data_IF_388591421036
#
_entry.id   IF_388591421036
#
_cell.length_a   1.000
_cell.length_b   1.000
_cell.length_c   1.000
_cell.angle_alpha   90.00
_cell.angle_beta   90.00
_cell.angle_gamma   90.00
#
_symmetry.space_group_name_H-M   'P 1'
#
loop_
_entity.id
_entity.type
_entity.pdbx_description
1 polymer ?
#
# COMPACT_ATOMS: atom_id res chain seq x y z
N UNK A 1 -45.45 30.52 -49.59
CA UNK A 1 -44.64 30.67 -48.79
C UNK A 1 -43.76 31.28 -49.38
N UNK A 2 -42.92 32.04 -49.44
CA UNK A 2 -42.11 32.94 -50.49
C UNK A 2 -40.83 31.76 -50.18
N UNK A 3 -40.12 31.46 -51.24
CA UNK A 3 -39.32 30.63 -51.15
C UNK A 3 -38.03 31.10 -50.70
N UNK A 4 -37.19 32.28 -50.99
CA UNK A 4 -36.30 33.00 -50.30
C UNK A 4 -36.73 32.57 -48.46
N UNK A 5 -38.16 32.52 -47.99
CA UNK A 5 -38.21 32.29 -46.22
C UNK A 5 -37.89 30.81 -46.13
N UNK A 6 -38.32 29.90 -47.42
CA UNK A 6 -38.10 28.51 -47.15
C UNK A 6 -36.46 28.24 -47.12
N UNK A 7 -35.95 29.06 -47.59
CA UNK A 7 -34.11 28.80 -48.01
C UNK A 7 -34.04 29.15 -46.37
N UNK A 8 -34.13 30.24 -46.19
CA UNK A 8 -33.80 30.47 -44.49
C UNK A 8 -33.93 29.81 -43.48
N UNK A 9 -35.46 29.38 -43.28
CA UNK A 9 -35.55 28.12 -42.43
C UNK A 9 -34.59 26.92 -42.53
N UNK A 10 -34.70 26.20 -43.69
CA UNK A 10 -33.91 25.23 -44.22
C UNK A 10 -32.31 25.42 -43.95
N UNK A 11 -31.72 26.68 -43.40
CA UNK A 11 -30.31 27.27 -43.45
C UNK A 11 -30.34 26.94 -42.22
N UNK A 12 -31.54 27.76 -41.15
CA UNK A 12 -31.55 27.73 -39.63
C UNK A 12 -31.78 26.55 -38.95
N UNK A 13 -32.53 25.48 -39.45
CA UNK A 13 -32.88 24.08 -39.46
C UNK A 13 -31.21 23.32 -39.78
N UNK A 14 -30.52 23.33 -40.59
CA UNK A 14 -29.24 22.95 -40.41
C UNK A 14 -28.25 23.05 -39.71
N UNK A 15 -28.33 24.40 -39.38
CA UNK A 15 -27.52 25.34 -38.37
C UNK A 15 -27.49 24.35 -36.78
N UNK A 16 -28.71 24.97 -35.98
CA UNK A 16 -29.40 23.85 -35.13
C UNK A 16 -29.02 22.49 -35.23
N UNK A 17 -29.28 21.97 -36.12
CA UNK A 17 -28.70 20.32 -36.18
C UNK A 17 -27.16 20.30 -36.38
N UNK A 18 -26.64 20.64 -36.74
CA UNK A 18 -24.95 21.10 -36.79
C UNK A 18 -24.47 21.15 -35.51
N UNK A 19 -25.14 22.49 -34.39
CA UNK A 19 -24.82 22.65 -33.33
C UNK A 19 -25.34 21.64 -32.44
N UNK A 20 -26.68 20.95 -32.43
CA UNK A 20 -26.94 20.15 -31.48
C UNK A 20 -26.12 18.40 -31.89
N UNK A 21 -25.60 18.26 -33.36
CA UNK A 21 -24.66 17.68 -33.35
C UNK A 21 -23.29 17.41 -33.00
N UNK A 22 -22.77 18.88 -32.67
CA UNK A 22 -21.38 18.95 -32.01
C UNK A 22 -21.25 18.70 -30.76
N UNK A 23 -22.48 19.08 -30.13
CA UNK A 23 -22.70 19.17 -28.77
C UNK A 23 -22.77 17.65 -28.14
N UNK A 24 -23.25 16.43 -29.17
CA UNK A 24 -23.31 15.34 -28.73
C UNK A 24 -22.01 14.55 -28.99
N UNK A 25 -20.94 14.82 -29.62
CA UNK A 25 -19.84 14.68 -29.71
C UNK A 25 -19.02 14.76 -28.96
N UNK A 26 -19.29 16.30 -28.22
CA UNK A 26 -18.15 16.59 -27.40
C UNK A 26 -18.83 15.87 -25.39
N UNK A 27 -19.90 15.06 -25.57
CA UNK A 27 -20.59 14.74 -24.44
C UNK A 27 -19.32 13.52 -24.07
N UNK A 28 -18.39 13.79 -22.67
CA UNK A 28 -17.56 12.71 -22.14
C UNK A 28 -18.26 12.01 -21.38
N UNK A 29 -18.38 10.93 -22.12
CA UNK A 29 -19.14 9.62 -21.81
C UNK A 29 -18.40 8.68 -20.90
N UNK A 30 -17.19 9.00 -20.62
CA UNK A 30 -16.38 7.93 -19.26
C UNK A 30 -16.63 8.28 -18.66
N UNK A 31 -16.71 7.31 -17.49
CA UNK A 31 -17.24 7.00 -15.76
C UNK A 31 -16.29 7.45 -15.39
N UNK A 32 -16.01 8.74 -14.18
CA UNK A 32 -15.46 8.53 -13.28
C UNK A 32 -15.24 7.63 -12.04
N UNK A 33 -13.63 7.99 -11.42
CA UNK A 33 -13.09 6.39 -10.64
C UNK A 33 -12.42 7.12 -9.77
N UNK A 34 -12.35 6.49 -8.59
CA UNK A 34 -11.22 6.81 -7.39
C UNK A 34 -10.36 5.78 -6.91
N UNK A 35 -10.01 5.46 -6.43
CA UNK A 35 -8.53 5.31 -5.83
C UNK A 35 -8.54 5.49 -3.86
N UNK A 36 -8.93 4.56 -3.47
CA UNK A 36 -9.11 4.35 -2.09
C UNK A 36 -8.17 3.23 -1.60
N UNK A 37 -6.97 4.15 -0.91
CA UNK A 37 -5.90 2.93 -0.11
C UNK A 37 -6.56 2.38 1.19
N UNK A 38 -6.33 0.96 1.05
CA UNK A 38 -7.07 0.17 2.46
C UNK A 38 -6.13 -0.61 3.31
N UNK A 39 -4.73 0.42 3.24
CA UNK A 39 -3.54 -0.01 4.01
C UNK A 39 -3.39 1.35 4.90
N UNK A 40 -2.35 0.92 5.97
CA UNK A 40 -2.36 2.21 7.32
C UNK A 40 -1.35 2.37 6.70
N UNK A 41 -1.50 3.88 7.23
CA UNK A 41 -0.22 4.69 7.14
C UNK A 41 0.97 4.24 7.57
N UNK A 42 1.48 3.34 8.41
CA UNK A 42 2.45 3.05 9.23
C UNK A 42 2.42 1.64 8.51
N UNK A 43 3.60 1.39 8.27
CA UNK A 43 3.71 -0.18 7.51
C UNK A 43 5.31 -0.82 7.54
N UNK A 44 5.51 -1.98 7.59
CA UNK A 44 6.59 -2.51 8.42
C UNK A 44 7.06 -3.66 6.83
N UNK A 45 8.54 -3.37 7.01
CA UNK A 45 9.22 -4.55 6.11
C UNK A 45 8.31 -5.79 5.83
N UNK A 46 7.82 -6.34 4.42
CA UNK A 46 7.17 -6.93 4.56
C UNK A 46 5.29 -7.03 4.60
N UNK A 47 5.20 -5.92 4.68
CA UNK A 47 3.77 -5.34 4.98
C UNK A 47 3.24 -5.20 3.51
N UNK A 48 1.79 -5.16 3.37
CA UNK A 48 1.10 -4.76 1.81
C UNK A 48 0.71 -3.65 1.73
N UNK A 49 0.54 -3.07 1.06
CA UNK A 49 -0.28 -1.77 0.44
C UNK A 49 -1.19 -2.04 -0.43
N UNK A 50 -2.44 -2.32 0.05
CA UNK A 50 -3.55 -2.16 -1.00
C UNK A 50 -4.02 -1.11 -1.17
N UNK A 51 -4.86 -1.09 -2.78
CA UNK A 51 -5.62 -0.07 -3.13
C UNK A 51 -6.50 -0.58 -4.39
N UNK A 52 -7.93 0.13 -3.45
CA UNK A 52 -9.04 -0.41 -4.60
C UNK A 52 -9.87 0.71 -5.43
N UNK A 53 -9.72 0.31 -6.62
CA UNK A 53 -9.88 0.93 -7.68
C UNK A 53 -11.84 0.82 -7.88
N UNK A 54 -12.48 2.09 -7.29
CA UNK A 54 -13.44 1.99 -8.16
C UNK A 54 -14.30 2.91 -8.71
N UNK A 55 -15.90 2.68 -9.59
CA UNK A 55 -16.50 3.71 -10.24
C UNK A 55 -16.77 4.31 -9.42
N UNK A 56 -17.97 5.21 -9.71
CA UNK A 56 -18.15 6.49 -9.57
C UNK A 56 -19.69 6.42 -8.18
N UNK A 57 -20.26 5.11 -8.58
CA UNK A 57 -21.26 4.13 -7.80
C UNK A 57 -20.48 3.64 -6.19
N UNK A 58 -18.78 3.90 -6.59
CA UNK A 58 -18.42 2.98 -5.45
C UNK A 58 -18.48 1.01 -5.94
N UNK A 59 -18.31 1.17 -7.14
CA UNK A 59 -18.11 -0.36 -7.59
C UNK A 59 -16.86 -0.83 -7.75
N UNK A 60 -16.93 -1.37 -7.39
CA UNK A 60 -14.79 -1.93 -7.72
C UNK A 60 -14.64 -2.23 -9.08
N UNK A 61 -13.68 -1.93 -9.84
CA UNK A 61 -13.30 -1.83 -11.29
C UNK A 61 -11.98 -3.30 -11.24
N UNK A 62 -12.18 -4.39 -12.11
CA UNK A 62 -11.34 -5.70 -11.91
C UNK A 62 -10.92 -5.14 -13.01
N UNK A 63 -9.39 -6.06 -12.75
CA UNK A 63 -8.54 -6.01 -14.37
C UNK A 63 -7.91 -5.32 -14.92
N UNK A 64 -7.81 -3.73 -13.93
CA UNK A 64 -7.09 -2.58 -14.28
C UNK A 64 -5.72 -2.90 -14.26
N UNK A 65 -5.17 -1.91 -15.29
CA UNK A 65 -3.79 -1.52 -14.87
C UNK A 65 -3.68 -0.51 -13.65
N UNK A 66 -2.68 -0.48 -12.87
CA UNK A 66 -2.28 0.94 -11.79
C UNK A 66 -0.86 0.68 -11.98
N UNK A 67 -0.29 1.97 -11.72
CA UNK A 67 0.84 2.37 -12.06
C UNK A 67 1.22 2.64 -10.29
N UNK A 68 2.02 2.17 -9.46
CA UNK A 68 2.37 2.42 -8.27
C UNK A 68 3.85 2.93 -8.14
N UNK A 69 4.20 4.36 -7.66
CA UNK A 69 5.40 4.80 -7.84
C UNK A 69 5.89 5.14 -6.11
N UNK A 70 6.93 5.14 -5.88
CA UNK A 70 7.53 5.27 -4.55
C UNK A 70 9.26 5.85 -4.52
N UNK A 71 9.75 6.78 -4.32
CA UNK A 71 11.53 6.96 -4.89
C UNK A 71 11.73 6.61 -6.04
N UNK A 72 12.52 6.39 -6.41
CA UNK A 72 12.95 5.47 -7.60
C UNK A 72 12.22 4.81 -8.27
N UNK A 73 11.18 4.13 -7.69
CA UNK A 73 10.78 2.73 -8.35
C UNK A 73 9.39 2.83 -8.80
N UNK A 74 8.82 2.06 -9.51
CA UNK A 74 7.98 1.67 -10.27
C UNK A 74 7.17 0.62 -10.54
N UNK A 75 5.66 0.13 -10.34
CA UNK A 75 5.26 -0.81 -10.19
C UNK A 75 4.25 -0.86 -10.98
N UNK A 76 3.82 -1.78 -12.05
CA UNK A 76 2.65 -1.61 -12.54
C UNK A 76 1.53 -2.94 -11.63
N UNK A 77 0.54 -3.12 -11.28
CA UNK A 77 -0.22 -4.07 -11.10
C UNK A 77 -1.64 -3.82 -11.37
N UNK A 78 -2.17 -4.99 -11.44
CA UNK A 78 -3.61 -5.65 -12.13
C UNK A 78 -4.78 -5.57 -10.83
N UNK A 79 -5.73 -5.18 -11.15
CA UNK A 79 -6.91 -5.18 -9.74
C UNK A 79 -7.41 -6.49 -9.91
N UNK A 80 -7.80 -7.13 -9.00
CA UNK A 80 -8.55 -8.56 -8.72
C UNK A 80 -9.80 -8.11 -9.29
N UNK A 81 -10.41 -8.99 -8.81
CA UNK A 81 -11.94 -9.36 -8.93
C UNK A 81 -13.16 -8.16 -7.89
N UNK A 82 -12.02 -8.14 -6.94
CA UNK A 82 -12.33 -7.05 -5.56
C UNK A 82 -11.96 -5.33 -6.22
N UNK A 83 -11.31 -4.95 -7.07
CA UNK A 83 -11.21 -4.31 -7.79
C UNK A 83 -9.57 -3.56 -6.55
N UNK A 84 -9.18 -4.77 -6.08
CA UNK A 84 -8.29 -4.36 -5.39
C UNK A 84 -6.89 -4.89 -6.02
N UNK A 85 -5.67 -3.76 -6.17
CA UNK A 85 -4.35 -3.98 -6.05
C UNK A 85 -3.28 -4.05 -4.86
N UNK A 86 -2.31 -4.93 -4.95
CA UNK A 86 -1.55 -5.19 -3.79
C UNK A 86 -0.17 -5.21 -4.09
N UNK A 87 0.46 -4.27 -3.46
CA UNK A 87 2.18 -3.75 -3.34
C UNK A 87 2.55 -4.42 -2.25
N UNK A 88 3.77 -5.66 -2.19
CA UNK A 88 4.38 -5.65 -1.23
C UNK A 88 5.67 -5.10 -0.90
N UNK A 89 5.62 -4.55 0.79
CA UNK A 89 6.48 -3.65 0.75
C UNK A 89 7.90 -4.22 1.13
N UNK A 90 8.95 -4.59 0.29
CA UNK A 90 10.33 -5.19 1.07
C UNK A 90 11.61 -4.48 0.43
N UNK A 91 12.57 -4.58 1.60
CA UNK A 91 13.81 -4.00 1.07
C UNK A 91 13.22 -2.32 1.53
N UNK A 92 12.56 -1.85 1.78
CA UNK A 92 12.76 -0.75 1.78
C UNK A 92 12.88 0.12 3.28
N UNK A 93 14.22 1.32 3.41
CA UNK A 93 14.64 1.76 4.28
C UNK A 93 13.41 2.21 5.75
N UNK A 94 13.68 2.44 7.02
CA UNK A 94 12.91 3.19 7.54
C UNK A 94 12.65 4.39 7.01
N UNK A 95 11.40 4.88 7.09
CA UNK A 95 11.20 6.72 6.67
C UNK A 95 9.84 6.99 6.63
N UNK A 96 9.49 8.09 5.85
CA UNK A 96 8.61 8.93 5.81
C UNK A 96 8.51 8.68 4.08
N UNK A 97 7.60 8.45 3.44
CA UNK A 97 6.96 8.05 1.92
C UNK A 97 6.23 8.78 1.31
N UNK A 98 5.67 9.31 0.23
CA UNK A 98 4.85 9.85 -0.74
C UNK A 98 5.01 8.83 -1.69
N UNK A 99 3.53 7.67 -1.62
CA UNK A 99 3.23 6.59 -2.66
C UNK A 99 2.64 6.57 -3.93
N UNK A 100 2.91 6.77 -4.61
CA UNK A 100 2.13 7.55 -5.67
C UNK A 100 1.04 6.46 -6.15
N UNK A 101 0.33 6.94 -6.32
CA UNK A 101 -1.06 5.68 -7.28
C UNK A 101 -1.60 6.22 -8.26
N UNK A 102 -1.83 6.06 -9.49
CA UNK A 102 -1.98 5.98 -10.60
C UNK A 102 -2.75 5.20 -11.52
N UNK A 103 -3.77 5.50 -12.04
CA UNK A 103 -4.91 4.76 -13.13
C UNK A 103 -4.87 5.34 -14.36
N UNK A 104 -4.36 5.38 -15.63
CA UNK A 104 -4.83 6.33 -17.03
C UNK A 104 -5.99 5.77 -17.35
N UNK A 105 -6.58 4.92 -16.82
CA UNK A 105 -8.21 5.47 -17.47
C UNK A 105 -8.08 4.27 -18.49
N UNK A 106 -9.56 4.09 -19.06
CA UNK A 106 -9.48 3.82 -20.50
C UNK A 106 -10.31 4.04 -21.30
N UNK A 107 -11.42 2.74 -22.22
CA UNK A 107 -12.66 3.98 -23.26
C UNK A 107 -13.66 3.72 -22.08
N UNK A 108 -13.98 3.67 -21.38
CA UNK A 108 -14.82 3.50 -20.17
C UNK A 108 -14.99 4.30 -19.18
N UNK A 109 -13.83 4.56 -18.67
CA UNK A 109 -13.57 5.03 -17.53
C UNK A 109 -12.64 6.24 -17.40
N UNK A 110 -12.69 7.05 -16.53
CA UNK A 110 -11.57 8.39 -16.42
C UNK A 110 -10.39 7.63 -15.69
N UNK A 111 -9.16 8.81 -15.97
CA UNK A 111 -8.27 8.42 -15.27
C UNK A 111 -7.85 9.01 -13.82
N UNK A 112 -7.45 8.38 -13.07
CA UNK A 112 -7.46 8.86 -11.47
C UNK A 112 -6.31 9.04 -10.87
N UNK A 113 -5.71 9.65 -9.80
CA UNK A 113 -4.45 9.45 -8.69
C UNK A 113 -4.86 9.95 -7.46
N UNK A 114 -4.09 9.35 -6.60
CA UNK A 114 -4.14 9.34 -5.39
C UNK A 114 -2.70 9.27 -5.03
N UNK A 115 -2.20 9.75 -3.91
CA UNK A 115 -0.84 10.45 -3.04
C UNK A 115 -1.15 9.68 -1.38
N UNK A 116 -0.48 8.65 -1.20
CA UNK A 116 -0.72 8.03 0.26
C UNK A 116 0.59 8.34 1.24
N UNK A 117 0.38 9.01 2.27
CA UNK A 117 1.84 9.00 2.71
C UNK A 117 2.10 7.64 3.97
N UNK A 118 2.77 7.18 3.72
CA UNK A 118 3.23 6.15 4.52
C UNK A 118 4.63 6.29 5.11
N UNK A 119 4.46 5.62 6.75
CA UNK A 119 5.58 5.93 7.28
C UNK A 119 5.88 4.25 7.85
N UNK A 120 7.29 3.96 6.83
CA UNK A 120 7.96 2.49 7.04
C UNK A 120 8.77 2.65 8.08
N UNK A 121 8.38 1.00 9.12
CA UNK A 121 9.26 1.47 10.38
C UNK A 121 10.00 0.64 10.18
N UNK A 122 11.33 0.70 10.79
CA UNK A 122 12.62 -0.49 11.00
C UNK A 122 11.98 -1.65 11.52
N UNK A 123 11.81 -3.01 11.55
CA UNK A 123 11.93 -3.75 11.85
C UNK A 123 13.50 -3.87 12.72
N UNK A 124 13.32 -3.85 13.91
CA UNK A 124 14.31 -4.16 14.98
C UNK A 124 14.35 -5.81 14.73
N UNK A 125 15.30 -5.87 14.24
CA UNK A 125 15.86 -7.81 14.06
C UNK A 125 16.11 -8.14 14.99
N UNK A 126 14.91 -9.07 15.69
CA UNK A 126 15.19 -9.63 17.43
C UNK A 126 16.54 -9.98 16.67
N UNK A 127 17.22 -10.10 17.73
CA UNK A 127 18.66 -11.19 18.06
C UNK A 127 17.86 -12.11 18.44
N UNK A 128 18.87 -13.74 17.52
CA UNK A 128 18.89 -14.92 18.30
C UNK A 128 19.48 -15.51 19.49
N UNK A 129 18.89 -16.59 20.25
CA UNK A 129 19.76 -16.29 21.30
C UNK A 129 21.01 -16.86 21.33
N UNK A 130 21.26 -17.46 20.32
CA UNK A 130 22.92 -17.94 19.70
C UNK A 130 23.66 -16.37 19.29
N UNK A 131 22.65 -15.61 18.83
CA UNK A 131 23.55 -14.30 18.66
C UNK A 131 24.22 -13.73 19.89
N UNK A 132 22.89 -13.14 20.75
CA UNK A 132 23.42 -12.90 22.03
C UNK A 132 24.39 -14.25 22.90
N UNK A 133 24.48 -14.99 22.88
CA UNK A 133 25.41 -15.87 23.72
C UNK A 133 26.88 -15.31 22.64
N UNK A 134 27.15 -15.44 21.38
CA UNK A 134 28.63 -15.02 21.00
C UNK A 134 28.63 -13.69 21.21
N UNK A 135 27.95 -12.92 21.30
CA UNK A 135 28.16 -11.00 21.71
C UNK A 135 29.00 -11.43 22.91
N UNK A 136 28.65 -12.22 24.01
CA UNK A 136 29.10 -12.34 25.05
C UNK A 136 28.51 -11.17 26.16
N UNK A 137 27.70 -10.28 25.77
CA UNK A 137 26.96 -9.25 26.36
C UNK A 137 26.55 -9.88 27.42
N UNK A 138 25.67 -10.99 27.47
CA UNK A 138 25.18 -11.49 29.42
C UNK A 138 26.30 -11.38 30.04
N UNK A 139 27.14 -11.57 30.03
CA UNK A 139 28.75 -11.56 30.98
C UNK A 139 28.45 -10.29 31.71
N UNK A 140 28.44 -9.54 30.63
CA UNK A 140 27.97 -7.61 31.36
C UNK A 140 26.86 -7.66 32.25
N UNK A 141 25.68 -8.41 32.26
CA UNK A 141 24.47 -8.03 32.96
C UNK A 141 24.19 -9.31 34.05
N UNK A 142 24.61 -10.47 33.80
CA UNK A 142 23.99 -11.54 34.62
C UNK A 142 25.29 -12.51 35.07
N UNK A 143 26.84 -12.11 34.53
CA UNK A 143 27.85 -13.50 35.04
C UNK A 143 27.54 -14.31 33.98
N UNK A 144 28.57 -15.66 34.94
CA UNK A 144 28.27 -17.04 34.75
C UNK A 144 26.65 -17.24 34.67
N UNK A 145 26.03 -18.10 34.14
CA UNK A 145 24.49 -18.75 34.18
C UNK A 145 24.44 -20.42 33.69
N UNK A 146 23.26 -20.90 34.22
CA UNK A 146 22.61 -22.06 34.38
C UNK A 146 21.66 -21.66 33.16
N UNK A 147 20.84 -22.22 32.16
CA UNK A 147 19.78 -22.14 31.53
C UNK A 147 19.18 -23.80 32.45
N UNK A 148 17.65 -22.98 32.98
CA UNK A 148 17.45 -23.68 33.91
C UNK A 148 16.17 -24.28 32.72
N UNK A 149 15.33 -23.36 31.88
CA UNK A 149 14.49 -23.54 31.05
C UNK A 149 14.55 -22.79 29.55
N UNK A 150 14.18 -23.73 28.93
CA UNK A 150 14.56 -23.39 27.19
C UNK A 150 12.97 -23.16 26.73
N UNK A 151 12.57 -22.01 26.15
CA UNK A 151 11.38 -21.78 25.53
C UNK A 151 11.15 -21.29 24.24
N UNK A 152 10.60 -22.15 23.25
CA UNK A 152 10.32 -22.02 21.68
C UNK A 152 9.01 -21.48 21.75
N UNK A 153 8.31 -20.15 21.24
CA UNK A 153 7.44 -19.91 20.73
C UNK A 153 7.47 -19.41 19.03
N UNK A 154 7.47 -20.05 18.47
CA UNK A 154 7.22 -19.69 16.97
C UNK A 154 8.09 -19.47 16.76
N UNK A 155 9.16 -17.92 16.20
CA UNK A 155 10.17 -17.85 15.58
C UNK A 155 10.58 -16.41 16.53
N UNK A 156 10.66 -16.98 18.26
CA UNK A 156 11.20 -16.21 19.06
C UNK A 156 11.67 -17.18 20.50
N UNK A 157 13.07 -17.11 20.32
CA UNK A 157 13.63 -18.24 21.06
C UNK A 157 14.16 -17.58 22.77
N UNK A 158 13.66 -17.83 23.28
CA UNK A 158 13.98 -17.51 24.98
C UNK A 158 14.32 -18.75 26.38
N UNK A 159 15.24 -17.91 26.73
CA UNK A 159 15.88 -18.83 27.94
C UNK A 159 15.44 -18.26 28.91
N UNK A 160 15.51 -18.91 30.20
CA UNK A 160 15.31 -18.70 31.62
C UNK A 160 16.37 -19.38 32.24
N UNK A 161 17.24 -18.21 32.39
CA UNK A 161 19.07 -18.64 33.42
C UNK A 161 18.53 -17.95 34.49
N UNK A 162 19.71 -18.68 35.43
CA UNK A 162 20.21 -18.43 36.95
C UNK A 162 21.71 -18.07 36.72
N UNK A 163 22.05 -17.20 37.38
CA UNK A 163 23.00 -16.59 37.54
C UNK A 163 24.31 -16.86 39.03
N UNK A 164 25.04 -17.25 38.63
CA UNK A 164 25.70 -17.73 40.37
C UNK A 164 25.28 -16.79 41.45
N UNK A 165 24.68 -15.77 41.16
CA UNK A 165 23.73 -15.43 42.44
C UNK A 165 22.23 -16.02 43.33
N UNK A 166 21.85 -17.13 42.09
CA UNK A 166 20.64 -17.22 42.21
C UNK A 166 19.37 -16.66 42.01
N UNK A 167 20.00 -15.39 41.24
CA UNK A 167 19.05 -14.67 40.47
C UNK A 167 18.31 -15.17 39.05
N UNK A 168 17.52 -14.67 38.54
CA UNK A 168 16.60 -15.30 37.58
C UNK A 168 16.26 -13.97 36.44
N UNK A 169 16.88 -14.78 35.32
CA UNK A 169 16.73 -13.78 34.03
C UNK A 169 15.99 -14.48 32.83
N UNK A 170 15.21 -13.18 31.87
CA UNK A 170 14.59 -13.82 30.57
C UNK A 170 16.01 -13.72 29.78
N UNK A 171 15.74 -14.32 29.11
CA UNK A 171 17.39 -14.39 27.87
C UNK A 171 16.32 -14.56 26.29
N UNK A 172 16.33 -13.02 25.62
CA UNK A 172 16.04 -13.19 24.35
C UNK A 172 16.08 -12.57 23.40
N UNK A 173 15.50 -12.23 22.48
CA UNK A 173 16.01 -11.07 20.93
C UNK A 173 15.78 -10.05 21.54
N UNK A 174 14.78 -9.85 22.52
CA UNK A 174 14.91 -8.01 22.81
C UNK A 174 16.08 -7.90 23.77
N UNK A 175 16.41 -8.69 24.25
CA UNK A 175 17.53 -8.42 25.39
C UNK A 175 17.73 -9.44 26.74
N UNK A 176 17.63 -8.89 27.82
CA UNK A 176 17.53 -9.18 29.42
C UNK A 176 16.82 -8.76 30.00
N UNK A 177 15.93 -9.66 30.68
CA UNK A 177 14.72 -9.27 31.66
C UNK A 177 15.25 -9.84 32.88
N UNK A 178 15.32 -9.27 34.53
CA UNK A 178 15.09 -9.90 35.78
C UNK A 178 14.16 -10.38 36.06
N UNK A 179 13.58 -11.40 36.28
CA UNK A 179 12.36 -12.00 37.19
C UNK A 179 12.37 -12.03 38.32
#
# INVERSE_FOLDING_TARGET
MNEKNLVKILAAAAIILGIVFISVICIDTHESTSLIVKSSDTLKDGDACSVELCDSKGNPIANQNISISFESNSFNLTTDENGIAVLKISNVPAGEYDIKIQYDGNSHYKNTSAVHHAVILKIEKTRSLDEILQSGEYKKKIGDYQIVEYNYMGDMESALVEDSNGKKWIMGGDGFTSV
#
